data_IF_433143378764
#
_entry.id   IF_433143378764
#
_cell.length_a   1.000
_cell.length_b   1.000
_cell.length_c   1.000
_cell.angle_alpha   90.00
_cell.angle_beta   90.00
_cell.angle_gamma   90.00
#
_symmetry.space_group_name_H-M   'P 1'
#
loop_
_entity.id
_entity.type
_entity.pdbx_description
1 polymer ?
#
# COMPACT_ATOMS: atom_id res chain seq x y z
N UNK A 1 0.99 -17.49 -12.80
CA UNK A 1 2.12 -17.98 -11.36
C UNK A 1 2.74 -16.84 -10.80
N UNK A 2 3.05 -16.70 -9.83
CA UNK A 2 3.00 -15.42 -8.62
C UNK A 2 5.03 -15.62 -9.25
N UNK A 3 5.61 -14.79 -9.40
CA UNK A 3 7.29 -14.03 -9.29
C UNK A 3 7.52 -13.40 -8.38
N UNK A 4 8.45 -13.30 -7.82
CA UNK A 4 9.27 -12.15 -6.91
C UNK A 4 10.72 -11.66 -7.24
N UNK A 5 10.42 -10.74 -6.76
CA UNK A 5 12.54 -10.04 -6.52
C UNK A 5 12.95 -10.38 -5.06
N UNK A 6 14.04 -10.58 -5.60
CA UNK A 6 14.63 -11.14 -4.55
C UNK A 6 15.84 -9.91 -4.82
N UNK A 7 16.39 -8.91 -3.21
CA UNK A 7 17.52 -8.02 -3.50
C UNK A 7 17.86 -8.58 -2.31
N UNK A 8 19.40 -8.79 -2.07
CA UNK A 8 20.28 -8.22 -0.92
C UNK A 8 20.87 -7.55 -1.13
N UNK A 9 21.54 -7.01 0.42
CA UNK A 9 22.14 -5.96 0.23
C UNK A 9 23.06 -5.73 1.85
N UNK A 10 24.36 -5.74 1.54
CA UNK A 10 25.23 -5.38 2.96
C UNK A 10 25.25 -4.44 3.87
N UNK A 11 23.46 -3.51 3.46
CA UNK A 11 23.34 -2.85 4.57
C UNK A 11 22.73 -3.79 5.62
N UNK A 12 22.58 -3.12 6.97
CA UNK A 12 21.52 -4.08 7.68
C UNK A 12 20.84 -3.17 8.18
N UNK A 13 19.69 -3.35 7.94
CA UNK A 13 18.10 -2.38 7.87
C UNK A 13 18.08 -2.55 9.14
N UNK A 14 18.08 -0.98 9.95
CA UNK A 14 17.42 -1.19 11.57
C UNK A 14 15.86 -1.04 11.95
N UNK A 15 15.25 -0.78 11.35
CA UNK A 15 13.95 -0.91 11.93
C UNK A 15 13.00 -1.19 10.53
N UNK A 16 13.17 -2.69 10.42
CA UNK A 16 12.06 -3.46 9.27
C UNK A 16 10.61 -3.14 9.14
N UNK A 17 9.95 -2.35 10.11
CA UNK A 17 8.41 -2.12 9.94
C UNK A 17 8.19 -0.99 9.28
N UNK A 18 9.22 0.23 9.38
CA UNK A 18 9.92 1.42 9.03
C UNK A 18 10.26 1.58 7.29
N UNK A 19 11.08 0.96 7.50
CA UNK A 19 11.78 -0.16 6.08
C UNK A 19 10.38 -0.31 5.10
N UNK A 20 9.89 -1.11 5.63
CA UNK A 20 8.70 -2.00 4.54
C UNK A 20 7.81 -0.78 4.57
N UNK A 21 7.39 -0.05 5.37
CA UNK A 21 6.18 1.16 5.25
C UNK A 21 6.61 2.27 4.28
N UNK A 22 7.56 2.45 4.54
CA UNK A 22 8.63 3.64 3.19
C UNK A 22 8.21 3.14 2.02
N UNK A 23 9.10 1.97 1.74
CA UNK A 23 8.80 1.19 0.59
C UNK A 23 7.45 0.93 0.18
N UNK A 24 6.06 0.33 0.95
CA UNK A 24 5.14 0.66 0.15
C UNK A 24 4.76 1.48 -0.33
N UNK A 25 5.03 3.05 0.34
CA UNK A 25 3.97 4.09 0.42
C UNK A 25 4.85 4.71 -0.98
N UNK A 26 6.13 4.11 -1.01
CA UNK A 26 7.04 4.51 -2.30
C UNK A 26 6.37 3.97 -4.01
N UNK A 27 6.09 2.23 -3.91
CA UNK A 27 5.63 1.70 -4.74
C UNK A 27 4.41 1.97 -5.29
N UNK A 28 3.47 2.26 -3.81
CA UNK A 28 2.31 3.01 -4.59
C UNK A 28 2.39 4.75 -4.96
N UNK A 29 3.26 5.59 -5.65
CA UNK A 29 3.52 6.63 -5.93
C UNK A 29 3.57 7.21 -7.18
N UNK A 30 3.21 6.11 -7.69
CA UNK A 30 3.19 6.11 -9.13
C UNK A 30 2.35 7.56 -10.10
N UNK A 31 2.81 8.28 -10.53
CA UNK A 31 1.80 9.46 -11.23
C UNK A 31 0.83 9.12 -11.68
N UNK A 32 0.47 7.76 -12.92
CA UNK A 32 -0.37 7.28 -12.96
C UNK A 32 -1.40 7.02 -11.79
N UNK A 33 -0.92 5.85 -11.04
CA UNK A 33 -2.10 5.61 -10.13
C UNK A 33 -2.14 7.10 -8.81
N UNK A 34 -1.45 7.91 -8.84
CA UNK A 34 -2.06 9.09 -8.02
C UNK A 34 -2.98 9.96 -8.91
N UNK A 35 -2.84 9.82 -9.98
CA UNK A 35 -4.19 10.47 -11.02
C UNK A 35 -5.48 9.67 -10.97
N UNK A 36 -5.24 8.38 -10.97
CA UNK A 36 -6.67 7.07 -10.77
C UNK A 36 -7.20 7.43 -9.64
N UNK A 37 -6.33 7.19 -8.48
CA UNK A 37 -6.54 7.72 -7.19
C UNK A 37 -7.21 8.90 -6.80
N UNK A 38 -6.86 9.88 -7.50
CA UNK A 38 -7.51 11.30 -7.36
C UNK A 38 -9.32 11.47 -7.75
N UNK A 39 -8.65 10.33 -9.00
CA UNK A 39 -10.17 10.59 -9.82
C UNK A 39 -11.21 9.57 -9.31
N UNK A 40 -10.94 8.80 -8.04
CA UNK A 40 -11.34 7.71 -7.33
C UNK A 40 -12.16 8.79 -6.39
N UNK A 41 -11.30 9.20 -5.48
CA UNK A 41 -11.46 10.33 -4.24
C UNK A 41 -12.18 11.36 -4.23
N UNK A 42 -12.07 11.94 -5.93
CA UNK A 42 -13.11 13.15 -6.42
C UNK A 42 -14.98 12.69 -6.31
N UNK A 43 -14.60 11.02 -7.23
CA UNK A 43 -15.81 10.45 -7.15
C UNK A 43 -16.71 10.24 -5.60
N UNK A 44 -16.01 9.74 -4.99
CA UNK A 44 -16.39 9.66 -3.45
C UNK A 44 -17.12 11.09 -3.00
N UNK A 45 -15.97 11.86 -2.65
CA UNK A 45 -16.58 12.96 -2.09
C UNK A 45 -17.59 13.69 -2.86
N UNK A 46 -17.87 13.76 -4.17
CA UNK A 46 -19.20 14.10 -5.03
C UNK A 46 -20.24 12.93 -4.82
N UNK A 47 -20.21 11.80 -4.47
CA UNK A 47 -21.06 10.92 -4.02
C UNK A 47 -21.69 10.95 -2.19
N UNK A 48 -20.59 11.60 -1.68
CA UNK A 48 -20.99 11.58 -0.13
C UNK A 48 -21.81 12.73 0.07
N UNK A 49 -21.27 13.61 -0.66
CA UNK A 49 -21.76 15.32 -0.67
C UNK A 49 -23.43 15.27 -1.30
N UNK A 50 -23.52 14.87 -2.08
CA UNK A 50 -25.19 14.38 -2.55
C UNK A 50 -25.81 13.75 -0.96
N UNK A 51 -25.19 12.41 -0.28
CA UNK A 51 -26.06 12.01 0.50
C UNK A 51 -26.16 12.30 1.84
N UNK A 52 -25.43 13.54 2.16
CA UNK A 52 -24.97 14.05 3.47
C UNK A 52 -26.43 14.49 3.96
N UNK A 53 -25.81 14.67 5.88
CA UNK A 53 -27.49 14.74 6.31
C UNK A 53 -27.18 16.56 6.40
N UNK A 54 -28.57 17.07 6.69
CA UNK A 54 -28.60 18.46 6.95
C UNK A 54 -28.13 19.04 8.05
N UNK A 55 -27.27 19.68 7.55
CA UNK A 55 -26.69 20.69 8.73
C UNK A 55 -24.79 19.97 9.26
N UNK A 56 -24.62 18.47 8.01
CA UNK A 56 -23.21 17.77 8.86
C UNK A 56 -21.89 18.29 8.12
N UNK A 57 -20.86 18.00 8.97
CA UNK A 57 -19.98 17.88 8.01
C UNK A 57 -19.24 16.49 7.96
N UNK A 58 -18.84 16.83 6.09
CA UNK A 58 -17.60 15.00 6.08
C UNK A 58 -16.39 15.02 6.27
N UNK A 59 -15.69 13.92 6.88
CA UNK A 59 -14.76 13.53 6.65
C UNK A 59 -14.17 12.94 5.94
N UNK A 60 -13.24 12.96 4.93
CA UNK A 60 -12.49 11.71 4.08
C UNK A 60 -11.43 11.18 4.17
N UNK A 61 -10.79 9.87 4.91
CA UNK A 61 -9.67 9.51 5.05
C UNK A 61 -9.45 8.51 4.39
N UNK A 62 -8.35 8.15 3.74
CA UNK A 62 -8.01 7.10 2.12
C UNK A 62 -6.60 6.81 2.92
N UNK A 63 -6.35 5.10 2.44
CA UNK A 63 -4.95 5.14 2.69
C UNK A 63 -5.32 4.06 1.21
N UNK A 64 -3.73 3.34 0.85
CA UNK A 64 -3.50 3.14 -0.22
C UNK A 64 -2.94 1.32 0.85
N UNK A 65 -3.18 0.00 0.25
CA UNK A 65 -3.29 -1.17 1.29
C UNK A 65 -3.09 -2.02 0.02
N UNK A 66 -2.06 -3.31 0.25
CA UNK A 66 -2.22 -4.17 -0.52
C UNK A 66 -3.40 -4.80 -0.89
N UNK A 67 -4.32 -5.37 -1.59
CA UNK A 67 -5.79 -6.43 -1.57
C UNK A 67 -5.08 -7.54 -1.22
N UNK A 68 -5.69 -7.93 0.23
CA UNK A 68 -5.62 -8.66 1.20
C UNK A 68 -6.17 -10.09 1.15
N UNK A 69 -5.25 -10.80 0.16
CA UNK A 69 -6.29 -11.93 -0.83
C UNK A 69 -4.61 -13.02 -0.60
N UNK A 70 -3.19 -13.02 -0.27
CA UNK A 70 -2.57 -13.68 0.05
C UNK A 70 -1.98 -13.22 1.13
N UNK A 71 -2.19 -14.29 2.03
CA UNK A 71 -1.69 -14.37 4.21
C UNK A 71 -0.32 -14.34 3.43
N UNK A 72 0.54 -13.39 4.02
CA UNK A 72 1.87 -13.11 4.23
C UNK A 72 2.14 -11.65 3.79
N UNK A 73 2.41 -10.36 4.51
CA UNK A 73 3.15 -9.26 4.16
C UNK A 73 3.92 -9.56 2.41
N UNK A 74 2.95 -8.89 1.38
CA UNK A 74 3.46 -8.98 0.35
C UNK A 74 5.41 -8.61 0.16
N UNK A 75 5.62 -7.87 0.99
CA UNK A 75 6.87 -7.87 0.60
C UNK A 75 7.90 -8.65 2.29
N UNK A 76 8.76 -8.79 2.16
CA UNK A 76 9.56 -9.79 3.37
C UNK A 76 11.14 -8.94 3.29
N UNK A 77 11.38 -9.00 4.48
CA UNK A 77 12.61 -8.33 4.69
C UNK A 77 13.43 -9.49 5.69
N UNK A 78 14.43 -10.04 5.64
CA UNK A 78 15.21 -10.44 6.84
C UNK A 78 16.58 -10.05 6.58
N UNK A 79 17.15 -9.25 8.10
CA UNK A 79 18.34 -9.31 8.17
C UNK A 79 19.00 -10.36 9.12
N UNK A 80 20.17 -10.19 8.70
CA UNK A 80 21.25 -11.28 9.56
C UNK A 80 22.38 -10.72 9.65
N UNK A 81 23.27 -10.45 10.82
CA UNK A 81 24.04 -9.56 10.65
C UNK A 81 24.79 -8.12 10.16
N UNK A 82 25.20 -8.71 8.72
CA UNK A 82 25.58 -7.44 7.75
C UNK A 82 25.36 -7.43 6.66
N UNK A 83 23.88 -8.27 6.29
CA UNK A 83 23.49 -8.57 5.39
C UNK A 83 21.64 -8.13 5.88
N UNK A 84 20.97 -7.63 4.31
CA UNK A 84 19.39 -7.54 4.53
C UNK A 84 18.84 -8.10 3.26
N UNK A 85 18.18 -8.91 3.66
CA UNK A 85 17.24 -9.49 2.14
C UNK A 85 16.05 -9.42 1.80
N UNK A 86 15.61 -8.68 0.80
CA UNK A 86 14.16 -7.89 0.78
C UNK A 86 13.46 -9.11 -0.42
N UNK A 87 12.70 -9.41 -0.11
CA UNK A 87 11.71 -10.04 -0.63
C UNK A 87 10.42 -9.07 -1.38
N UNK A 88 10.31 -8.87 -2.81
CA UNK A 88 9.08 -8.07 -3.17
C UNK A 88 8.50 -8.89 -4.54
N UNK A 89 7.42 -9.31 -4.19
CA UNK A 89 6.07 -9.99 -4.78
C UNK A 89 6.15 -9.41 -6.58
N UNK A 90 6.35 -9.57 -7.71
CA UNK A 90 6.27 -8.72 -8.94
C UNK A 90 5.33 -8.08 -8.81
N UNK A 91 4.27 -8.28 -9.13
CA UNK A 91 2.80 -8.16 -8.66
C UNK A 91 2.66 -7.43 -7.38
N UNK A 92 2.26 -6.55 -7.35
CA UNK A 92 1.32 -6.12 -6.03
C UNK A 92 0.14 -5.23 -6.23
N UNK A 93 -0.47 -6.20 -6.17
CA UNK A 93 -2.08 -5.83 -6.67
C UNK A 93 -2.71 -4.88 -4.96
N UNK A 94 -2.69 -3.42 -5.58
CA UNK A 94 -2.99 -2.43 -4.45
C UNK A 94 -4.63 -2.19 -4.36
N UNK A 95 -5.34 -1.88 -3.05
CA UNK A 95 -6.51 -1.07 -2.63
C UNK A 95 -6.48 0.21 -2.43
N UNK A 96 -7.19 0.95 -2.75
CA UNK A 96 -7.63 2.31 -1.67
C UNK A 96 -8.80 1.94 -1.20
N UNK A 97 -8.80 2.13 0.41
CA UNK A 97 -9.76 1.72 1.27
C UNK A 97 -9.91 3.24 1.77
N UNK A 98 -11.10 3.63 1.39
CA UNK A 98 -11.65 5.15 1.91
C UNK A 98 -12.92 4.50 3.08
N UNK A 99 -12.48 5.71 3.96
CA UNK A 99 -13.69 6.13 5.33
C UNK A 99 -14.01 7.37 5.04
N UNK A 100 -15.38 7.27 4.55
CA UNK A 100 -16.23 8.57 4.86
C UNK A 100 -17.10 8.73 6.44
N UNK A 101 -16.73 9.63 6.75
CA UNK A 101 -17.25 10.22 8.51
C UNK A 101 -18.46 11.39 8.07
N UNK A 102 -19.51 11.41 8.24
CA UNK A 102 -20.55 12.06 8.17
C UNK A 102 -20.62 12.64 9.68
N UNK A 103 -20.63 13.72 9.98
CA UNK A 103 -21.13 14.07 11.22
C UNK A 103 -21.80 15.50 11.75
N UNK A 104 -23.10 15.03 12.56
CA UNK A 104 -23.73 15.77 13.35
C UNK A 104 -23.42 16.56 14.17
N UNK A 105 -22.89 17.72 14.48
CA UNK A 105 -23.18 18.20 15.86
C UNK A 105 -24.41 18.13 17.16
N UNK A 106 -23.79 18.34 17.74
CA UNK A 106 -24.89 18.26 18.87
C UNK A 106 -26.06 19.51 18.99
N UNK A 107 -25.23 20.68 18.49
CA UNK A 107 -25.52 22.27 18.44
C UNK A 107 -26.65 21.91 16.90
N UNK A 108 -26.67 21.31 15.80
CA UNK A 108 -27.37 21.59 14.87
C UNK A 108 -28.43 19.40 14.88
N UNK A 109 -28.39 18.59 16.18
CA UNK A 109 -29.13 17.85 16.12
C UNK A 109 -30.69 18.53 16.67
N UNK A 110 -31.63 17.97 16.33
CA UNK A 110 -33.32 17.96 16.74
C UNK A 110 -33.07 17.24 18.27
N UNK A 111 -32.35 16.40 18.89
CA UNK A 111 -32.00 15.31 19.72
C UNK A 111 -31.21 16.12 20.71
N UNK A 112 -30.21 17.50 20.16
CA UNK A 112 -29.14 17.63 20.94
C UNK A 112 -28.04 16.60 21.54
N UNK A 113 -27.82 15.67 20.65
CA UNK A 113 -27.31 14.46 20.85
C UNK A 113 -25.99 14.65 19.32
N UNK A 114 -24.74 14.68 19.27
CA UNK A 114 -24.23 14.57 18.18
C UNK A 114 -24.13 12.63 17.57
N UNK A 115 -24.54 12.93 16.49
CA UNK A 115 -24.50 12.06 15.65
C UNK A 115 -23.62 11.52 14.48
N UNK A 116 -22.72 10.54 14.16
CA UNK A 116 -21.83 10.35 13.42
C UNK A 116 -21.65 8.74 12.54
N UNK A 117 -21.74 8.50 11.17
CA UNK A 117 -21.82 7.81 10.29
C UNK A 117 -20.90 7.39 9.72
N UNK A 118 -20.36 6.31 9.67
CA UNK A 118 -18.88 6.05 8.96
C UNK A 118 -19.36 5.11 8.27
N UNK A 119 -18.38 5.25 6.69
CA UNK A 119 -18.72 3.73 5.89
C UNK A 119 -17.23 3.68 5.18
N UNK A 120 -16.95 2.22 5.59
CA UNK A 120 -15.77 2.22 5.10
C UNK A 120 -15.38 1.26 3.74
N UNK A 121 -14.94 1.32 2.74
CA UNK A 121 -14.83 0.50 1.06
C UNK A 121 -13.50 0.98 0.54
N UNK A 122 -13.24 -0.57 0.31
CA UNK A 122 -11.69 -0.90 -0.87
C UNK A 122 -12.19 -0.87 -2.55
N UNK A 123 -11.55 0.06 -2.52
CA UNK A 123 -11.59 0.03 -4.25
C UNK A 123 -10.23 -0.31 -5.00
N UNK A 124 -10.34 -1.71 -5.66
CA UNK A 124 -9.12 -1.81 -6.76
C UNK A 124 -8.32 -0.90 -7.36
N UNK A 125 -7.07 -0.65 -6.89
CA UNK A 125 -6.32 0.30 -7.90
C UNK A 125 -6.01 -1.22 -9.22
N UNK A 126 -6.57 -0.53 -10.20
CA UNK A 126 -5.98 -1.51 -11.38
C UNK A 126 -4.48 -1.03 -11.87
N UNK A 127 -3.46 -1.05 -11.18
CA UNK A 127 -1.97 -0.59 -11.86
C UNK A 127 -1.82 -2.04 -12.72
N UNK A 128 -1.88 -2.02 -13.97
CA UNK A 128 -1.27 -2.54 -15.22
C UNK A 128 -0.06 -2.93 -14.25
N UNK A 129 0.67 -3.71 -13.54
CA UNK A 129 1.76 -4.14 -12.74
C UNK A 129 2.64 -4.18 -13.50
N UNK A 130 3.42 -2.79 -14.41
CA UNK A 130 4.84 -3.20 -15.01
C UNK A 130 5.45 -3.06 -13.87
N UNK A 131 6.05 -4.06 -13.26
CA UNK A 131 6.96 -4.95 -12.13
C UNK A 131 8.70 -5.39 -12.47
N UNK A 132 9.68 -4.71 -11.76
CA UNK A 132 10.85 -5.36 -12.13
C UNK A 132 11.26 -4.27 -11.13
N UNK A 133 13.06 -5.03 -11.58
CA UNK A 133 13.89 -4.59 -10.16
C UNK A 133 13.72 -3.26 -10.71
N UNK A 134 13.81 -2.39 -11.30
CA UNK A 134 14.27 -0.98 -11.88
C UNK A 134 13.50 -0.17 -11.18
N UNK A 135 11.97 -0.42 -10.98
CA UNK A 135 10.83 -0.33 -9.86
C UNK A 135 11.35 -0.44 -8.34
N UNK A 136 11.51 -1.71 -8.29
CA UNK A 136 11.49 -1.65 -6.56
C UNK A 136 13.25 -0.44 -6.40
N UNK A 137 14.20 -0.47 -7.11
CA UNK A 137 14.96 0.49 -7.25
C UNK A 137 14.96 2.13 -6.89
N UNK A 138 14.19 2.18 -7.97
CA UNK A 138 13.58 3.53 -7.86
C UNK A 138 12.34 4.27 -6.33
N UNK A 139 12.04 2.84 -6.32
CA UNK A 139 11.21 3.27 -4.80
C UNK A 139 12.13 3.13 -3.76
N UNK A 140 12.95 2.51 -3.17
CA UNK A 140 14.29 2.66 -2.47
C UNK A 140 15.21 4.03 -2.50
N UNK A 141 14.93 4.68 -3.56
CA UNK A 141 15.91 5.72 -3.86
C UNK A 141 15.23 6.90 -2.98
N UNK A 142 13.84 6.78 -3.10
CA UNK A 142 12.76 7.79 -2.42
C UNK A 142 12.98 8.58 -0.97
N UNK A 143 13.07 7.38 -0.13
CA UNK A 143 13.58 7.59 0.88
C UNK A 143 15.30 6.69 1.61
N UNK A 144 15.46 7.83 2.80
CA UNK A 144 17.24 7.72 3.03
C UNK A 144 17.62 6.29 3.64
N UNK A 145 16.34 4.97 4.25
CA UNK A 145 17.00 4.20 4.56
C UNK A 145 17.50 2.76 3.03
N UNK A 146 16.28 4.01 2.02
CA UNK A 146 15.89 2.99 1.29
C UNK A 146 17.47 3.15 -0.23
N UNK A 147 17.78 4.72 -0.03
CA UNK A 147 19.12 4.93 -0.80
C UNK A 147 20.51 4.12 0.06
N UNK A 148 20.22 3.99 1.00
CA UNK A 148 21.68 2.93 1.95
C UNK A 148 21.29 1.46 1.39
N UNK A 149 20.32 1.00 1.46
CA UNK A 149 19.90 -0.23 1.17
C UNK A 149 20.47 -0.40 -0.54
N UNK A 150 19.94 0.71 -1.17
CA UNK A 150 20.49 0.28 -2.78
C UNK A 150 22.19 0.39 -3.06
N UNK A 151 22.47 1.61 -2.47
CA UNK A 151 23.87 2.11 -2.69
C UNK A 151 24.90 0.57 -1.88
N UNK A 152 24.41 -0.29 -0.84
CA UNK A 152 24.75 -1.34 -0.77
C UNK A 152 24.16 -2.85 -1.31
N UNK A 153 23.54 -2.83 -2.11
CA UNK A 153 23.24 -4.04 -2.92
C UNK A 153 24.32 -4.89 -3.40
N UNK A 154 24.03 -5.91 -3.39
CA UNK A 154 24.81 -7.08 -3.70
C UNK A 154 24.47 -8.02 -4.88
N UNK A 155 23.13 -8.06 -4.42
CA UNK A 155 22.41 -8.90 -5.72
C UNK A 155 20.74 -8.83 -5.80
N UNK A 156 20.32 -8.50 -7.13
CA UNK A 156 18.64 -8.34 -7.45
C UNK A 156 18.50 -9.71 -8.21
N UNK A 157 17.61 -10.51 -7.81
CA UNK A 157 17.09 -11.53 -9.27
C UNK A 157 15.51 -11.67 -8.97
N UNK A 158 14.88 -12.05 -10.04
CA UNK A 158 13.36 -12.47 -10.11
C UNK A 158 13.43 -14.34 -10.15
N UNK A 159 13.09 -14.89 -8.75
CA UNK A 159 12.47 -15.76 -8.54
C UNK A 159 10.84 -16.26 -9.28
N UNK A 160 10.72 -17.53 -10.00
CA UNK A 160 9.44 -17.43 -9.76
C UNK A 160 9.21 -18.67 -8.41
N UNK A 161 7.83 -18.38 -7.92
CA UNK A 161 7.18 -19.00 -6.62
C UNK A 161 7.11 -20.36 -7.61
N UNK A 162 7.50 -21.57 -6.68
CA UNK A 162 7.69 -22.75 -7.38
C UNK A 162 5.95 -23.32 -7.25
N UNK A 163 4.89 -23.85 -8.12
CA UNK A 163 4.44 -24.43 -8.05
C UNK A 163 4.15 -24.88 -6.69
N UNK A 164 3.10 -25.42 -5.62
CA UNK A 164 3.29 -26.46 -4.93
C UNK A 164 3.19 -28.07 -5.55
N UNK A 165 3.89 -28.65 -5.96
CA UNK A 165 4.07 -29.72 -6.59
C UNK A 165 3.43 -30.60 -5.56
N UNK A 166 2.18 -30.58 -5.46
CA UNK A 166 1.56 -32.03 -4.84
C UNK A 166 2.36 -33.30 -4.82
N UNK A 167 2.81 -33.90 -3.51
CA UNK A 167 3.49 -34.82 -3.77
C UNK A 167 2.73 -36.09 -4.09
N UNK A 168 3.77 -36.64 -5.24
CA UNK A 168 3.40 -37.54 -6.29
C UNK A 168 2.75 -39.04 -4.95
N UNK A 169 1.62 -39.50 -4.87
CA UNK A 169 1.58 -40.93 -4.41
C UNK A 169 2.19 -41.87 -4.66
#
# INVERSE_FOLDING_TARGET
>A
MSSQIVMASSYSVKDEDSFKSALINALGSENSLQSGIQKQLNEIAKNAEKSKLKDSVISIESSIKPQSGDSETAISLTVADDLSTLTVPQAVAMELEVTVVDTVSADNSETGVAMSVSTTKSYPLDSNATTGIAQVVTALGLFNEGKLFDAKLTSATTKESASKEKPAS
#
